data_IF_634356796009
#
_entry.id   IF_634356796009
#
_cell.length_a   1.000
_cell.length_b   1.000
_cell.length_c   1.000
_cell.angle_alpha   90.00
_cell.angle_beta   90.00
_cell.angle_gamma   90.00
#
_symmetry.space_group_name_H-M   'P 1'
#
loop_
_entity.id
_entity.type
_entity.pdbx_description
1 polymer ?
#
# COMPACT_ATOMS: atom_id res chain seq x y z
N UNK A 1 -4.60 -2.92 39.78
CA UNK A 1 -4.71 -4.46 39.12
C UNK A 1 -4.18 -3.98 37.91
N UNK A 2 -3.27 -4.14 37.47
CA UNK A 2 -2.69 -3.93 35.78
C UNK A 2 -3.32 -4.82 35.06
N UNK A 3 -4.12 -4.76 34.31
CA UNK A 3 -4.77 -5.97 33.52
C UNK A 3 -3.62 -5.96 32.58
N UNK A 4 -2.91 -6.97 32.43
CA UNK A 4 -1.88 -6.70 31.05
C UNK A 4 -2.23 -7.54 30.13
N UNK A 5 -2.27 -6.71 29.00
CA UNK A 5 -3.21 -7.69 27.70
C UNK A 5 -2.24 -8.61 27.30
N UNK A 6 -2.32 -9.71 26.51
CA UNK A 6 -1.60 -10.29 25.81
C UNK A 6 -0.69 -9.29 24.73
N UNK A 7 0.30 -9.93 24.56
CA UNK A 7 1.27 -9.43 23.72
C UNK A 7 0.45 -9.06 22.01
N UNK A 8 -0.44 -10.57 21.75
CA UNK A 8 -1.27 -10.12 20.66
C UNK A 8 -2.53 -9.16 20.66
N UNK A 9 -2.82 -9.14 21.86
CA UNK A 9 -4.36 -8.46 22.15
C UNK A 9 -3.62 -7.14 21.81
N UNK A 10 -2.76 -6.50 22.56
CA UNK A 10 -1.66 -5.51 22.82
C UNK A 10 -1.24 -4.87 20.72
N UNK A 11 -0.92 -5.51 20.13
CA UNK A 11 -0.76 -5.89 18.71
C UNK A 11 -1.85 -4.93 17.86
N UNK A 12 -3.20 -5.81 18.31
CA UNK A 12 -4.36 -6.06 17.36
C UNK A 12 -4.74 -4.68 17.57
N UNK A 13 -4.98 -3.74 19.03
CA UNK A 13 -5.43 -3.01 19.40
C UNK A 13 -5.03 -1.75 18.44
N UNK A 14 -3.45 -1.88 18.69
CA UNK A 14 -2.84 -0.73 18.32
C UNK A 14 -2.74 -0.85 16.59
N UNK A 15 -3.28 -1.75 15.92
CA UNK A 15 -3.21 -2.07 14.47
C UNK A 15 -4.85 -1.66 14.18
N UNK A 16 -5.28 -1.45 14.69
CA UNK A 16 -6.79 -0.90 14.79
C UNK A 16 -7.02 0.32 14.72
N UNK A 17 -5.94 1.33 15.37
CA UNK A 17 -6.04 2.36 16.11
C UNK A 17 -5.39 3.05 14.40
N UNK A 18 -3.86 2.56 14.32
CA UNK A 18 -3.34 3.08 12.96
C UNK A 18 -4.41 2.63 12.09
N UNK A 19 -5.17 1.81 11.73
CA UNK A 19 -6.12 2.00 10.62
C UNK A 19 -7.23 2.87 10.69
N UNK A 20 -7.66 3.43 11.64
CA UNK A 20 -8.54 4.61 12.05
C UNK A 20 -7.87 6.07 12.20
N UNK A 21 -6.70 6.11 12.12
CA UNK A 21 -5.89 6.93 11.84
C UNK A 21 -5.64 7.49 10.53
N UNK A 22 -5.45 6.59 9.61
CA UNK A 22 -5.29 6.71 8.21
C UNK A 22 -6.71 7.19 7.57
N UNK A 23 -7.88 6.10 8.92
CA UNK A 23 -8.92 6.37 7.79
C UNK A 23 -9.35 8.17 7.79
N UNK A 24 -9.03 8.66 9.06
CA UNK A 24 -9.19 10.33 9.23
C UNK A 24 -8.28 11.17 8.25
N UNK A 25 -7.17 10.28 8.10
CA UNK A 25 -5.89 11.28 7.20
C UNK A 25 -6.76 11.35 5.65
N UNK A 26 -7.27 10.01 5.75
CA UNK A 26 -7.90 10.08 4.24
C UNK A 26 -9.21 10.68 3.72
N UNK A 27 -9.69 11.03 5.31
CA UNK A 27 -11.08 11.68 4.72
C UNK A 27 -10.50 13.26 4.69
N UNK A 28 -9.66 13.71 5.59
CA UNK A 28 -8.86 15.13 5.85
C UNK A 28 -8.10 15.45 3.91
N UNK A 29 -7.71 13.94 3.02
CA UNK A 29 -7.07 14.45 1.91
C UNK A 29 -8.36 14.69 0.85
N UNK A 30 -9.54 13.59 1.03
CA UNK A 30 -10.78 14.00 0.19
C UNK A 30 -10.73 15.40 0.21
N UNK A 31 -11.36 15.50 1.53
CA UNK A 31 -11.77 17.10 1.45
C UNK A 31 -11.06 17.84 1.31
N UNK A 32 -9.84 17.70 1.15
CA UNK A 32 -8.80 18.78 0.61
C UNK A 32 -8.75 18.59 -0.73
N UNK A 33 -8.79 17.52 -1.21
CA UNK A 33 -9.15 17.61 -2.73
C UNK A 33 -10.24 18.69 -3.36
N UNK A 34 -11.18 17.64 -2.42
CA UNK A 34 -12.59 18.68 -3.24
C UNK A 34 -12.40 20.01 -3.08
N UNK A 35 -12.18 20.37 -1.81
CA UNK A 35 -11.40 22.02 -1.47
C UNK A 35 -10.77 22.73 -2.74
N UNK A 36 -9.59 22.14 -2.66
CA UNK A 36 -8.88 22.80 -4.22
C UNK A 36 -9.31 22.51 -5.22
N UNK A 37 -10.35 21.83 -5.62
CA UNK A 37 -11.02 21.43 -7.08
C UNK A 37 -12.43 23.02 -7.13
N UNK A 38 -12.96 22.75 -5.92
CA UNK A 38 -13.59 23.88 -5.94
C UNK A 38 -13.09 25.00 -5.74
N UNK A 39 -12.34 25.70 -5.19
CA UNK A 39 -11.36 26.50 -5.45
C UNK A 39 -11.61 26.86 -6.91
N UNK A 40 -10.37 25.90 -7.56
CA UNK A 40 -9.98 26.31 -9.03
C UNK A 40 -11.19 26.46 -9.73
N UNK A 41 -12.30 25.51 -9.54
CA UNK A 41 -13.43 25.99 -10.76
C UNK A 41 -14.44 27.31 -10.28
N UNK A 42 -14.29 27.80 -8.98
CA UNK A 42 -14.70 28.79 -8.58
C UNK A 42 -13.59 30.13 -9.04
N UNK A 43 -12.60 29.91 -9.00
CA UNK A 43 -11.51 31.11 -9.97
C UNK A 43 -11.54 31.20 -11.42
N UNK A 44 -11.89 30.31 -11.94
CA UNK A 44 -12.14 30.04 -13.45
C UNK A 44 -14.11 30.55 -13.64
N UNK A 45 -14.52 30.44 -13.20
CA UNK A 45 -16.17 31.40 -13.13
C UNK A 45 -15.94 32.50 -12.96
N UNK A 46 -15.23 33.38 -11.50
CA UNK A 46 -14.91 34.68 -11.05
C UNK A 46 -14.28 35.13 -12.08
N UNK A 47 -13.28 35.03 -12.77
CA UNK A 47 -12.18 35.80 -14.04
C UNK A 47 -13.08 35.36 -15.22
N UNK A 48 -13.88 35.02 -15.65
CA UNK A 48 -15.23 34.96 -16.63
C UNK A 48 -15.89 35.96 -15.92
N UNK A 49 -16.58 35.96 -14.73
CA UNK A 49 -17.54 36.91 -14.99
C UNK A 49 -17.00 38.63 -14.10
N UNK A 50 -15.45 38.90 -14.68
CA UNK A 50 -15.15 40.31 -14.14
C UNK A 50 -14.68 40.51 -13.02
N UNK A 51 -14.06 39.26 -12.28
CA UNK A 51 -13.41 39.30 -10.84
C UNK A 51 -14.76 40.22 -9.61
N UNK A 52 -15.93 39.93 -9.84
CA UNK A 52 -16.97 40.26 -8.66
C UNK A 52 -16.52 38.92 -7.07
N UNK A 53 -16.26 39.70 -6.52
CA UNK A 53 -16.03 39.34 -5.04
C UNK A 53 -17.21 38.94 -4.41
N UNK A 54 -18.54 39.05 -4.74
CA UNK A 54 -19.47 38.34 -4.22
C UNK A 54 -20.33 37.63 -4.65
N UNK A 55 -19.45 36.81 -6.11
CA UNK A 55 -19.69 35.89 -6.46
C UNK A 55 -18.72 34.71 -5.52
N UNK A 56 -18.19 34.93 -4.88
CA UNK A 56 -17.18 34.16 -4.47
C UNK A 56 -17.76 33.47 -3.07
N UNK A 57 -18.42 34.24 -2.07
CA UNK A 57 -19.76 34.26 -1.03
C UNK A 57 -20.52 33.45 -1.35
N UNK A 58 -21.23 33.72 -2.65
CA UNK A 58 -22.39 33.12 -3.21
C UNK A 58 -22.08 31.48 -3.07
N UNK A 59 -20.88 31.57 -4.26
CA UNK A 59 -20.65 30.02 -3.96
C UNK A 59 -19.87 29.06 -3.24
N UNK A 60 -20.08 29.56 -1.84
CA UNK A 60 -19.75 28.70 -0.63
C UNK A 60 -18.65 28.20 -0.33
N UNK A 61 -17.26 29.31 -0.86
CA UNK A 61 -16.10 29.44 -0.51
C UNK A 61 -15.91 29.69 1.10
N UNK A 62 -14.76 28.79 1.25
CA UNK A 62 -14.47 29.57 3.52
C UNK A 62 -13.73 30.79 3.06
N UNK A 63 -13.27 31.45 3.78
CA UNK A 63 -12.86 32.10 4.06
C UNK A 63 -11.20 32.44 3.89
N UNK A 64 -10.73 31.09 3.55
CA UNK A 64 -9.38 30.85 3.09
C UNK A 64 -9.58 30.48 1.88
N UNK A 65 -10.65 29.99 1.10
CA UNK A 65 -9.99 29.68 -0.27
C UNK A 65 -10.31 30.73 -1.07
N UNK A 66 -11.19 31.88 -0.58
CA UNK A 66 -11.67 33.56 -0.58
C UNK A 66 -10.34 34.11 -0.78
N UNK A 67 -9.84 34.02 0.77
CA UNK A 67 -8.54 34.81 0.71
C UNK A 67 -7.33 34.22 -0.65
N UNK A 68 -7.48 33.06 -0.61
CA UNK A 68 -6.67 32.73 -1.40
C UNK A 68 -6.73 32.76 -3.14
N UNK A 69 -8.07 32.86 -3.91
CA UNK A 69 -8.57 33.48 -5.22
C UNK A 69 -8.07 34.95 -4.98
N UNK A 70 -8.18 36.08 -4.07
CA UNK A 70 -8.34 37.19 -3.87
C UNK A 70 -6.87 37.76 -4.38
N UNK A 71 -6.12 36.81 -3.58
CA UNK A 71 -4.91 37.09 -3.36
C UNK A 71 -4.01 36.41 -4.64
N UNK A 72 -3.95 36.10 -5.31
CA UNK A 72 -3.15 34.34 -6.45
C UNK A 72 -3.23 35.87 -7.19
N UNK A 73 -1.71 36.15 -7.44
CA UNK A 73 -1.50 36.34 -9.09
C UNK A 73 -0.95 35.41 -9.84
N UNK A 74 -1.55 35.65 -11.12
CA UNK A 74 -1.51 34.57 -12.30
C UNK A 74 0.39 34.63 -12.72
N UNK A 75 0.88 33.76 -12.70
CA UNK A 75 2.20 33.94 -12.69
C UNK A 75 2.41 32.30 -14.12
N UNK A 76 3.71 31.56 -13.37
CA UNK A 76 3.81 30.40 -14.10
C UNK A 76 1.97 29.12 -13.86
N UNK A 77 1.90 29.62 -12.54
CA UNK A 77 0.41 28.57 -12.34
C UNK A 77 -0.37 29.72 -12.89
N UNK A 78 -1.66 28.85 -13.65
CA UNK A 78 -3.02 29.32 -14.44
C UNK A 78 -3.74 28.84 -13.17
N UNK A 79 -4.33 28.71 -12.05
CA UNK A 79 -4.90 28.46 -11.12
C UNK A 79 -4.60 28.41 -9.79
N UNK A 80 -5.19 29.41 -8.80
CA UNK A 80 -5.19 29.28 -7.49
C UNK A 80 -4.03 27.69 -6.61
N UNK A 81 -4.46 26.43 -7.37
CA UNK A 81 -3.94 24.79 -7.02
C UNK A 81 -3.54 24.64 -8.32
N UNK A 82 -2.00 24.41 -8.53
CA UNK A 82 -1.72 24.13 -9.37
C UNK A 82 -2.04 22.60 -10.06
N UNK A 83 -2.03 22.23 -11.19
CA UNK A 83 -2.36 20.71 -11.54
C UNK A 83 -1.60 19.95 -10.82
N UNK A 84 -0.24 19.95 -10.49
CA UNK A 84 0.43 18.96 -9.82
C UNK A 84 0.09 18.68 -8.64
N UNK A 85 -0.04 19.89 -7.85
CA UNK A 85 -0.92 19.68 -6.26
C UNK A 85 -1.71 18.78 -5.75
N UNK A 86 -2.66 18.65 -7.20
CA UNK A 86 -3.91 18.05 -7.24
C UNK A 86 -3.60 16.63 -7.76
N UNK A 87 -2.76 16.37 -8.60
CA UNK A 87 -2.13 15.37 -8.75
C UNK A 87 -1.19 14.56 -7.75
N UNK A 88 -0.91 15.13 -6.87
CA UNK A 88 0.56 14.81 -5.48
C UNK A 88 -0.82 14.15 -4.65
N UNK A 89 -1.57 15.06 -4.66
CA UNK A 89 -2.76 14.74 -3.44
C UNK A 89 -3.53 13.65 -3.50
N UNK A 90 -3.76 13.41 -4.63
CA UNK A 90 -4.30 12.22 -5.54
C UNK A 90 -3.69 10.86 -5.10
N UNK A 91 -2.38 10.74 -5.78
CA UNK A 91 -1.17 10.13 -5.31
C UNK A 91 -1.51 9.40 -4.10
N UNK A 92 -1.52 10.52 -3.02
CA UNK A 92 -1.46 10.29 -1.39
C UNK A 92 -2.51 9.98 -1.27
N UNK A 93 -3.57 9.87 -1.47
CA UNK A 93 -5.19 9.22 -1.39
C UNK A 93 -4.91 8.05 -1.76
N UNK A 94 -4.35 7.40 -3.12
CA UNK A 94 -4.03 6.41 -3.26
C UNK A 94 -3.48 5.26 -2.27
N UNK A 95 -2.42 6.22 -2.12
CA UNK A 95 -1.31 5.20 -1.43
C UNK A 95 -1.84 4.98 -0.26
N UNK A 96 -2.80 6.47 0.68
CA UNK A 96 -3.34 5.74 1.43
C UNK A 96 -4.33 4.88 2.02
N UNK A 97 -4.94 4.42 1.12
CA UNK A 97 -6.67 3.68 0.69
C UNK A 97 -5.50 2.32 0.50
N UNK A 98 -4.72 1.99 0.06
CA UNK A 98 -3.82 0.57 0.01
C UNK A 98 -3.26 0.64 0.85
N UNK A 99 -2.72 1.53 2.11
CA UNK A 99 -2.57 1.32 3.25
C UNK A 99 -3.60 0.79 3.94
N UNK A 100 -4.87 1.05 4.20
CA UNK A 100 -5.74 0.64 5.08
C UNK A 100 -6.33 -0.69 4.42
N UNK A 101 -6.28 -0.47 3.08
CA UNK A 101 -6.24 -2.12 2.93
C UNK A 101 -5.24 -3.49 2.85
N UNK A 102 -4.15 -3.34 3.19
CA UNK A 102 -3.13 -3.77 3.41
C UNK A 102 -3.13 -4.24 5.01
N UNK A 103 -3.55 -2.92 6.39
CA UNK A 103 -3.95 -3.08 7.27
C UNK A 103 -5.19 -3.86 7.70
N UNK A 104 -5.84 -3.24 6.98
CA UNK A 104 -7.34 -4.49 7.57
C UNK A 104 -7.22 -5.65 6.79
N UNK A 105 -6.52 -6.15 5.96
CA UNK A 105 -6.07 -7.36 5.78
C UNK A 105 -5.61 -8.00 6.42
N UNK A 106 -4.15 -7.64 7.26
CA UNK A 106 -3.35 -8.39 8.17
C UNK A 106 -4.31 -8.47 9.64
N UNK A 107 -5.20 -7.49 9.89
CA UNK A 107 -6.12 -7.82 10.91
C UNK A 107 -7.18 -8.91 10.51
N UNK A 108 -7.01 -9.11 9.81
CA UNK A 108 -8.15 -10.31 9.03
C UNK A 108 -7.72 -11.67 9.17
N UNK A 109 -6.34 -11.04 8.51
CA UNK A 109 -5.79 -12.60 8.68
C UNK A 109 -5.39 -13.11 9.99
N UNK A 110 -4.92 -12.77 10.94
CA UNK A 110 -4.74 -12.68 12.74
C UNK A 110 -6.27 -12.96 13.05
N UNK A 111 -6.66 -12.36 12.77
CA UNK A 111 -8.32 -13.08 13.02
C UNK A 111 -8.69 -14.39 12.98
N UNK A 112 -8.33 -14.35 11.69
CA UNK A 112 -8.73 -16.07 10.65
C UNK A 112 -8.03 -17.11 11.80
N UNK A 113 -6.68 -16.58 11.96
CA UNK A 113 -5.70 -17.95 12.66
C UNK A 113 -6.22 -18.27 14.19
N UNK A 114 -7.48 -17.41 14.31
CA UNK A 114 -7.71 -17.45 16.01
C UNK A 114 -6.47 -16.34 16.78
N UNK A 115 -5.13 -16.02 16.26
CA UNK A 115 -4.10 -15.44 16.67
C UNK A 115 -3.16 -16.96 17.26
N UNK A 116 -2.95 -17.87 16.79
CA UNK A 116 -2.72 -19.07 16.77
C UNK A 116 -1.31 -18.94 15.68
N UNK A 117 -0.03 -19.38 15.97
CA UNK A 117 0.89 -19.32 15.22
C UNK A 117 0.78 -20.53 14.14
N UNK A 118 0.68 -20.24 12.46
CA UNK A 118 0.20 -21.28 11.72
C UNK A 118 1.82 -22.04 10.99
N UNK A 119 2.08 -23.40 11.48
CA UNK A 119 2.86 -24.37 11.12
C UNK A 119 2.71 -24.69 9.73
N UNK A 120 3.05 -24.62 8.93
CA UNK A 120 3.30 -26.03 7.76
C UNK A 120 4.80 -26.25 6.95
N UNK A 121 4.25 -27.91 7.21
CA UNK A 121 5.51 -28.83 7.36
C UNK A 121 6.00 -28.54 5.67
N UNK A 122 7.86 -28.95 5.71
CA UNK A 122 8.28 -28.84 4.41
C UNK A 122 9.56 -30.40 4.46
N UNK A 123 9.76 -30.66 3.40
CA UNK A 123 11.08 -31.49 3.02
C UNK A 123 12.38 -30.54 3.80
N UNK A 124 12.65 -31.60 4.75
CA UNK A 124 13.63 -30.83 5.63
C UNK A 124 13.05 -29.60 6.87
N UNK A 125 12.01 -29.55 7.59
CA UNK A 125 11.93 -28.59 8.52
C UNK A 125 10.30 -28.08 8.40
N UNK A 126 10.18 -27.01 8.68
CA UNK A 126 8.76 -26.64 8.66
C UNK A 126 8.47 -24.89 8.58
N UNK A 127 7.89 -24.16 8.56
CA UNK A 127 7.65 -22.59 8.39
C UNK A 127 6.52 -22.42 9.07
N UNK A 128 6.95 -21.15 9.72
CA UNK A 128 5.89 -21.08 11.17
C UNK A 128 5.41 -19.53 10.78
N UNK A 129 4.41 -18.96 10.75
CA UNK A 129 3.84 -17.88 10.65
C UNK A 129 3.02 -17.33 11.66
N UNK A 130 4.57 -16.76 12.11
CA UNK A 130 4.09 -15.86 13.62
C UNK A 130 3.35 -14.64 13.69
N UNK A 131 2.06 -14.64 14.14
CA UNK A 131 1.45 -13.49 13.57
C UNK A 131 1.61 -12.85 14.82
N UNK A 132 1.87 -12.86 16.07
CA UNK A 132 2.37 -12.59 16.97
C UNK A 132 3.40 -11.24 17.11
N UNK A 133 4.49 -11.92 16.59
CA UNK A 133 5.60 -11.32 16.33
C UNK A 133 5.45 -10.36 14.99
N UNK A 134 4.70 -10.70 14.01
CA UNK A 134 4.33 -10.94 12.52
C UNK A 134 6.18 -11.22 12.16
N UNK A 135 6.36 -12.39 11.82
CA UNK A 135 7.82 -13.13 11.81
C UNK A 135 7.14 -14.21 10.89
N UNK A 136 7.60 -13.73 9.27
CA UNK A 136 7.73 -15.42 9.02
C UNK A 136 9.07 -16.50 9.12
N UNK A 137 9.05 -17.45 10.19
CA UNK A 137 10.22 -18.27 10.94
C UNK A 137 10.01 -19.37 9.90
N UNK A 138 11.74 -19.41 9.37
CA UNK A 138 12.09 -21.27 9.36
C UNK A 138 12.45 -21.87 9.72
N UNK A 139 12.07 -22.93 10.67
CA UNK A 139 12.88 -24.15 11.55
C UNK A 139 13.17 -25.58 10.39
N UNK A 140 14.80 -25.75 10.60
CA UNK A 140 15.37 -26.60 9.68
C UNK A 140 15.34 -27.78 10.97
N UNK A 141 15.15 -28.89 10.60
CA UNK A 141 15.69 -30.23 11.38
C UNK A 141 17.04 -30.46 11.46
N UNK A 142 17.79 -29.98 10.33
CA UNK A 142 19.17 -30.13 10.20
C UNK A 142 19.71 -28.77 9.90
N UNK A 143 21.05 -28.35 9.80
CA UNK A 143 21.91 -27.45 9.85
C UNK A 143 21.30 -27.50 7.96
N UNK A 144 21.07 -26.00 7.40
CA UNK A 144 20.67 -26.17 5.64
C UNK A 144 22.10 -26.11 5.26
N UNK A 145 21.99 -26.59 3.88
CA UNK A 145 22.71 -27.06 2.57
C UNK A 145 23.82 -25.63 2.78
N UNK A 146 25.10 -25.28 2.02
CA UNK A 146 24.76 -23.69 2.02
C UNK A 146 24.51 -22.87 0.92
N UNK A 147 23.87 -23.68 0.03
CA UNK A 147 23.55 -23.02 -1.12
C UNK A 147 22.06 -22.45 -0.38
N UNK A 148 21.23 -23.10 -0.20
CA UNK A 148 19.89 -22.68 0.62
C UNK A 148 20.39 -21.32 1.46
N UNK A 149 21.43 -21.30 2.41
CA UNK A 149 21.56 -20.49 3.33
C UNK A 149 21.75 -19.21 2.55
N UNK A 150 22.12 -19.14 1.55
CA UNK A 150 22.60 -18.26 0.16
C UNK A 150 21.40 -18.15 -0.08
N UNK A 151 20.47 -18.55 -0.43
CA UNK A 151 19.13 -17.85 -1.39
C UNK A 151 17.95 -17.50 0.00
N UNK A 152 18.16 -18.09 0.88
CA UNK A 152 17.71 -17.61 2.08
C UNK A 152 18.34 -15.35 2.79
N UNK A 153 19.35 -15.43 2.57
CA UNK A 153 20.24 -14.31 2.77
C UNK A 153 19.62 -13.17 1.49
N UNK A 154 19.88 -13.63 0.27
CA UNK A 154 19.15 -13.50 -0.98
C UNK A 154 17.92 -12.78 -0.80
N UNK A 155 17.42 -13.51 -0.13
CA UNK A 155 15.31 -13.25 -0.36
C UNK A 155 15.39 -12.90 1.56
N UNK A 156 16.26 -12.10 2.00
CA UNK A 156 16.21 -11.45 3.43
C UNK A 156 15.91 -11.97 4.30
N UNK A 157 16.06 -12.94 3.72
CA UNK A 157 15.52 -14.16 5.80
C UNK A 157 17.16 -14.29 6.55
N UNK A 158 16.71 -13.85 7.60
CA UNK A 158 17.97 -13.32 9.03
C UNK A 158 18.22 -14.25 10.06
N UNK A 159 19.19 -15.16 9.85
CA UNK A 159 19.56 -16.28 11.16
C UNK A 159 18.93 -15.48 12.76
N UNK A 160 18.49 -15.88 13.55
CA UNK A 160 17.96 -14.78 15.16
C UNK A 160 18.42 -16.10 16.13
N UNK A 161 19.65 -15.77 16.31
CA UNK A 161 20.32 -16.72 17.62
C UNK A 161 19.60 -16.91 18.58
N UNK A 162 18.46 -15.40 18.96
CA UNK A 162 17.51 -16.00 20.37
C UNK A 162 16.98 -16.57 20.27
N UNK A 163 15.68 -16.95 18.89
CA UNK A 163 15.18 -18.37 18.54
C UNK A 163 15.97 -18.61 17.93
N UNK A 164 17.13 -19.23 17.61
CA UNK A 164 17.43 -20.57 16.92
C UNK A 164 16.57 -21.06 15.28
N UNK A 165 15.98 -19.59 14.67
CA UNK A 165 15.30 -19.54 13.45
C UNK A 165 15.87 -18.75 12.54
N UNK A 166 15.56 -19.19 11.41
CA UNK A 166 15.72 -17.70 9.88
C UNK A 166 14.14 -17.41 9.93
N UNK A 167 14.62 -15.99 10.28
CA UNK A 167 13.00 -15.33 9.98
C UNK A 167 13.35 -14.01 9.06
N UNK A 168 12.25 -13.75 9.22
CA UNK A 168 11.81 -12.49 8.27
C UNK A 168 10.73 -11.73 8.34
N UNK A 169 10.06 -10.46 8.35
CA UNK A 169 8.76 -9.70 8.56
C UNK A 169 7.95 -10.33 7.79
N UNK A 170 6.87 -10.63 8.56
CA UNK A 170 5.37 -11.43 8.06
C UNK A 170 4.72 -10.23 6.92
N UNK A 171 5.18 -10.19 5.09
CA UNK A 171 4.69 -9.41 5.22
C UNK A 171 4.44 -10.48 3.45
N UNK A 172 3.68 -10.01 2.67
CA UNK A 172 2.99 -11.06 1.52
C UNK A 172 3.98 -11.20 0.23
N UNK A 173 5.16 -10.54 0.05
CA UNK A 173 6.61 -11.07 -0.12
C UNK A 173 7.45 -11.64 0.18
N UNK A 174 7.65 -11.75 1.73
CA UNK A 174 8.03 -13.25 2.44
C UNK A 174 7.08 -14.60 2.21
N UNK A 175 5.55 -14.42 2.30
CA UNK A 175 4.90 -15.73 2.11
C UNK A 175 5.40 -15.99 1.13
N UNK A 176 4.87 -15.64 -0.15
CA UNK A 176 5.93 -16.07 -1.84
C UNK A 176 6.90 -16.55 -1.67
N UNK A 177 7.55 -16.06 -1.38
CA UNK A 177 8.99 -16.32 -1.23
C UNK A 177 9.32 -17.62 -0.77
N UNK A 178 8.63 -17.62 0.55
CA UNK A 178 8.72 -19.25 1.29
C UNK A 178 7.86 -20.36 0.80
N UNK A 179 6.37 -19.82 -0.20
CA UNK A 179 6.21 -21.15 -1.24
C UNK A 179 7.23 -21.22 -2.03
N UNK A 180 7.65 -20.73 -2.67
CA UNK A 180 8.63 -20.62 -3.91
C UNK A 180 9.29 -21.61 -3.40
N UNK A 181 10.83 -21.26 -2.13
CA UNK A 181 11.82 -21.88 -1.57
C UNK A 181 11.24 -23.17 -1.37
N UNK A 182 10.45 -23.37 -0.44
CA UNK A 182 9.95 -24.82 0.54
C UNK A 182 8.49 -25.43 -0.27
N UNK A 183 7.86 -24.96 -1.29
CA UNK A 183 7.02 -25.71 -2.02
C UNK A 183 5.64 -26.19 -1.17
N UNK A 184 5.09 -25.09 0.00
CA UNK A 184 4.46 -24.90 1.29
C UNK A 184 2.92 -24.69 0.76
N UNK A 185 2.86 -24.06 -0.90
CA UNK A 185 1.65 -23.47 -1.26
C UNK A 185 1.13 -23.57 -2.50
N UNK A 186 0.42 -23.79 -2.84
CA UNK A 186 0.07 -23.67 -4.34
C UNK A 186 1.16 -23.10 -5.49
N UNK A 187 2.28 -23.18 -4.93
CA UNK A 187 3.15 -22.66 -6.51
C UNK A 187 3.58 -23.47 -7.48
N UNK A 188 2.65 -23.86 -8.29
CA UNK A 188 3.18 -24.48 -9.68
C UNK A 188 3.77 -23.58 -10.54
N UNK A 189 5.34 -23.57 -10.71
CA UNK A 189 5.78 -22.86 -11.30
C UNK A 189 5.52 -22.82 -12.70
N UNK A 190 4.95 -23.97 -13.07
CA UNK A 190 4.35 -23.41 -14.99
C UNK A 190 2.86 -22.53 -14.81
N UNK A 191 2.14 -22.43 -13.63
CA UNK A 191 1.24 -21.51 -13.86
C UNK A 191 1.83 -20.02 -13.28
N UNK A 192 2.74 -19.60 -12.83
CA UNK A 192 3.72 -18.76 -12.61
C UNK A 192 3.87 -18.02 -14.37
N UNK A 193 4.91 -18.83 -14.66
CA UNK A 193 5.43 -18.67 -15.88
C UNK A 193 4.25 -18.34 -17.27
N UNK A 194 3.09 -19.47 -17.30
CA UNK A 194 1.68 -18.98 -17.86
C UNK A 194 1.41 -17.62 -17.65
N UNK A 195 0.98 -17.21 -16.27
CA UNK A 195 1.03 -15.68 -15.98
C UNK A 195 2.06 -14.44 -16.68
N UNK A 196 3.17 -14.95 -16.49
CA UNK A 196 4.07 -13.75 -16.98
C UNK A 196 4.03 -13.75 -18.88
N UNK A 197 4.04 -15.29 -19.04
CA UNK A 197 4.01 -15.28 -20.49
C UNK A 197 2.76 -14.44 -21.05
N UNK A 198 1.64 -14.97 -20.44
CA UNK A 198 0.10 -14.03 -20.80
C UNK A 198 0.63 -12.52 -20.78
N UNK A 199 0.82 -11.75 -19.17
CA UNK A 199 1.50 -10.90 -19.40
C UNK A 199 2.10 -10.11 -20.24
N UNK A 200 2.98 -10.79 -20.94
CA UNK A 200 4.00 -10.33 -21.82
C UNK A 200 3.33 -9.99 -23.23
N UNK A 201 2.68 -11.35 -23.70
CA UNK A 201 1.73 -11.34 -24.61
C UNK A 201 0.76 -10.07 -24.70
N UNK A 202 0.02 -9.80 -23.63
CA UNK A 202 -0.84 -8.70 -23.54
C UNK A 202 0.01 -7.48 -23.74
N UNK A 203 1.37 -7.27 -22.81
CA UNK A 203 1.98 -6.14 -23.18
C UNK A 203 2.45 -5.74 -24.76
N UNK A 204 3.09 -6.62 -25.58
CA UNK A 204 3.05 -6.93 -26.92
C UNK A 204 2.39 -6.38 -27.65
N UNK A 205 0.31 -7.07 -27.17
CA UNK A 205 -0.55 -6.54 -28.22
C UNK A 205 -0.78 -5.12 -28.11
N UNK A 206 -0.74 -4.87 -26.79
CA UNK A 206 -1.09 -3.29 -26.21
C UNK A 206 0.20 -2.28 -27.22
N UNK A 207 1.27 -2.85 -27.06
CA UNK A 207 2.40 -1.77 -27.81
C UNK A 207 2.10 -2.15 -29.67
N UNK A 208 1.36 -3.19 -29.92
CA UNK A 208 0.87 -3.71 -31.66
C UNK A 208 0.07 -2.53 -31.99
N UNK A 209 -1.02 -2.63 -30.69
CA UNK A 209 -2.24 -1.46 -31.18
C UNK A 209 -2.03 0.04 -30.97
N UNK A 210 -0.52 0.10 -30.46
CA UNK A 210 -0.43 1.36 -30.55
C UNK A 210 1.05 2.24 -31.74
N UNK A 211 0.78 0.81 -32.43
CA UNK A 211 1.99 0.73 -33.70
C UNK A 211 1.16 2.17 -34.45
N UNK A 212 1.81 2.94 -34.63
CA UNK A 212 1.40 3.80 -36.05
C UNK A 212 1.22 3.03 -37.15
N UNK A 213 0.49 2.78 -38.63
CA UNK A 213 0.88 2.48 -39.50
C UNK A 213 2.00 3.25 -40.00
N UNK A 214 2.87 2.77 -40.76
CA UNK A 214 3.77 3.13 -41.46
C UNK A 214 2.95 3.78 -42.47
N UNK A 215 3.09 5.18 -43.07
CA UNK A 215 2.39 5.69 -44.02
C UNK A 215 2.64 5.10 -45.36
N UNK A 216 2.13 4.79 -46.14
CA UNK A 216 2.28 4.67 -47.51
C UNK A 216 1.74 5.89 -48.65
#
# INVERSE_FOLDING_TARGET
MSLSFSPLITKQIMSTLEIKSQEAKLQNLEALQARMKATNTTYKKWIKAGKDSRALIQAGLDSDQIRKIETYKEDYNKQPHPSWEITNNGATIRNTKKRIEELTKRVAEAQAADGEDKEIDFDGGKVIYNYTDERLQVDFNQKPEPKMIRLLKENGFKWAPSVGLWQRQLTDNAKHVADWLFKIGSYAPQAVAEREATQKAQLEAQLAQWAIPEEA
#
